data_IF_998939391220
#
_entry.id   IF_998939391220
#
_cell.length_a   1.000
_cell.length_b   1.000
_cell.length_c   1.000
_cell.angle_alpha   90.00
_cell.angle_beta   90.00
_cell.angle_gamma   90.00
#
_symmetry.space_group_name_H-M   'P 1'
#
loop_
_entity.id
_entity.type
_entity.pdbx_description
1 polymer ?
#
# COMPACT_ATOMS: atom_id res chain seq x y z
N UNK A 1 -1.33 9.92 -78.50
CA UNK A 1 -1.92 8.89 -78.04
C UNK A 1 -1.16 8.24 -76.88
N UNK A 2 -1.70 8.08 -75.59
CA UNK A 2 -1.49 6.54 -74.97
C UNK A 2 -2.55 6.85 -73.57
N UNK A 3 -3.13 5.82 -73.25
CA UNK A 3 -4.21 6.36 -72.57
C UNK A 3 -3.66 6.28 -71.22
N UNK A 4 -4.32 7.20 -70.20
CA UNK A 4 -4.56 7.15 -68.45
C UNK A 4 -5.52 6.12 -68.17
N UNK A 5 -4.50 5.47 -66.93
CA UNK A 5 -5.26 4.08 -66.35
C UNK A 5 -5.11 4.70 -64.60
N UNK A 6 -6.43 5.30 -64.15
CA UNK A 6 -6.53 5.21 -62.86
C UNK A 6 -6.49 4.65 -62.09
N UNK A 7 -5.96 3.85 -60.58
CA UNK A 7 -6.22 2.81 -60.04
C UNK A 7 -6.36 4.02 -58.50
N UNK A 8 -7.37 3.55 -58.19
CA UNK A 8 -8.18 4.12 -57.02
C UNK A 8 -7.79 2.70 -55.99
N UNK A 9 -7.08 3.04 -54.91
CA UNK A 9 -6.70 2.45 -53.67
C UNK A 9 -7.39 2.67 -52.91
N UNK A 10 -8.63 1.81 -52.51
CA UNK A 10 -9.77 1.70 -51.16
C UNK A 10 -8.69 1.58 -49.95
N UNK A 11 -7.74 1.90 -49.17
CA UNK A 11 -7.02 1.24 -47.88
C UNK A 11 -8.42 1.28 -46.63
N UNK A 12 -9.39 0.70 -46.27
CA UNK A 12 -10.03 0.60 -45.44
C UNK A 12 -8.89 0.44 -44.38
N UNK A 13 -8.79 1.14 -43.43
CA UNK A 13 -8.30 0.67 -42.30
C UNK A 13 -9.31 0.38 -41.09
N UNK A 14 -9.81 -1.22 -40.82
CA UNK A 14 -11.02 -1.89 -40.13
C UNK A 14 -9.49 -1.76 -38.37
N UNK A 15 -10.16 -0.93 -37.60
CA UNK A 15 -10.21 -0.76 -36.42
C UNK A 15 -10.82 -1.54 -36.05
N UNK A 16 -10.32 -2.97 -35.55
CA UNK A 16 -10.99 -4.33 -35.14
C UNK A 16 -11.10 -4.40 -33.51
N UNK A 17 -12.11 -3.42 -32.74
CA UNK A 17 -12.07 -2.94 -31.35
C UNK A 17 -12.43 -4.54 -30.90
N UNK A 18 -11.27 -5.73 -30.65
CA UNK A 18 -11.42 -6.70 -29.79
C UNK A 18 -12.29 -6.42 -28.95
N UNK A 19 -13.65 -7.08 -29.11
CA UNK A 19 -14.47 -7.22 -27.38
C UNK A 19 -14.08 -7.97 -27.03
N UNK A 20 -13.92 -8.24 -25.62
CA UNK A 20 -13.07 -8.86 -24.91
C UNK A 20 -14.21 -9.96 -24.78
N UNK A 21 -13.73 -11.29 -24.45
CA UNK A 21 -14.53 -12.96 -24.68
C UNK A 21 -15.55 -12.89 -23.36
N UNK A 22 -16.71 -13.45 -23.57
CA UNK A 22 -17.38 -13.62 -22.37
C UNK A 22 -16.94 -14.21 -21.44
N UNK A 23 -15.68 -14.96 -21.22
CA UNK A 23 -15.09 -15.19 -20.03
C UNK A 23 -14.32 -14.15 -19.45
N UNK A 24 -13.65 -12.99 -20.01
CA UNK A 24 -12.60 -11.92 -19.88
C UNK A 24 -13.41 -11.10 -18.84
N UNK A 25 -14.88 -10.84 -19.67
CA UNK A 25 -16.13 -9.76 -18.93
C UNK A 25 -16.79 -10.25 -17.41
N UNK A 26 -16.63 -11.85 -17.44
CA UNK A 26 -17.29 -12.23 -16.15
C UNK A 26 -15.95 -12.33 -15.21
N UNK A 27 -14.88 -12.52 -15.30
CA UNK A 27 -13.75 -12.37 -14.42
C UNK A 27 -13.66 -11.08 -14.06
N UNK A 28 -13.58 -9.98 -14.98
CA UNK A 28 -13.76 -8.13 -14.69
C UNK A 28 -14.56 -7.91 -14.16
N UNK A 29 -15.84 -8.49 -13.78
CA UNK A 29 -17.02 -7.74 -13.10
C UNK A 29 -16.91 -8.75 -12.06
N UNK A 30 -16.38 -9.96 -11.55
CA UNK A 30 -16.35 -10.24 -9.96
C UNK A 30 -15.01 -9.88 -9.63
N UNK A 31 -14.10 -9.39 -9.77
CA UNK A 31 -12.87 -8.49 -9.56
C UNK A 31 -13.24 -6.93 -9.10
N UNK A 32 -14.02 -6.34 -9.77
CA UNK A 32 -14.65 -5.30 -9.56
C UNK A 32 -15.80 -5.54 -8.87
N UNK A 33 -16.37 -6.47 -8.51
CA UNK A 33 -17.33 -6.37 -7.43
C UNK A 33 -16.66 -6.76 -6.00
N UNK A 34 -15.20 -7.66 -6.02
CA UNK A 34 -14.97 -7.53 -5.11
C UNK A 34 -14.08 -6.72 -4.42
N UNK A 35 -13.34 -6.16 -5.30
CA UNK A 35 -12.84 -4.02 -5.20
C UNK A 35 -13.82 -3.50 -4.51
N UNK A 36 -14.98 -3.50 -5.05
CA UNK A 36 -16.13 -2.85 -4.41
C UNK A 36 -17.13 -3.04 -2.57
N UNK A 37 -16.73 -4.71 -2.30
CA UNK A 37 -16.52 -5.42 -0.81
C UNK A 37 -15.45 -4.57 -0.36
N UNK A 38 -14.48 -4.96 -0.98
CA UNK A 38 -13.19 -4.54 0.26
C UNK A 38 -13.21 -2.32 0.50
N UNK A 39 -13.84 -2.02 -0.60
CA UNK A 39 -13.40 -0.51 -0.01
C UNK A 39 -15.13 -0.26 0.73
N UNK A 40 -15.65 -1.11 0.75
CA UNK A 40 -16.80 -0.89 1.97
C UNK A 40 -16.83 -1.49 2.91
N UNK A 41 -15.93 -2.62 3.06
CA UNK A 41 -15.49 -3.37 4.14
C UNK A 41 -14.37 -2.16 5.41
N UNK A 42 -13.62 -1.57 4.34
CA UNK A 42 -12.66 -0.75 4.68
C UNK A 42 -13.73 0.72 5.35
N UNK A 43 -14.78 0.88 5.25
CA UNK A 43 -15.12 2.27 5.25
C UNK A 43 -16.22 1.60 6.88
N UNK A 44 -16.63 0.30 6.61
CA UNK A 44 -16.98 -0.25 7.75
C UNK A 44 -16.37 -0.37 8.88
N UNK A 45 -15.19 -0.73 8.78
CA UNK A 45 -14.49 -1.17 9.92
C UNK A 45 -13.55 0.56 10.58
N UNK A 46 -13.43 1.32 9.39
CA UNK A 46 -13.59 2.95 9.98
C UNK A 46 -14.10 3.04 10.91
N UNK A 47 -15.59 3.20 10.06
CA UNK A 47 -16.92 3.51 11.29
C UNK A 47 -17.01 2.69 12.23
N UNK A 48 -16.91 1.58 12.58
CA UNK A 48 -17.32 1.20 13.25
C UNK A 48 -16.47 0.60 14.68
N UNK A 49 -15.60 0.24 14.25
CA UNK A 49 -14.35 -0.62 14.85
C UNK A 49 -14.32 -1.79 14.24
N UNK A 50 -13.39 -2.83 14.06
CA UNK A 50 -13.71 -4.35 13.43
C UNK A 50 -14.22 -5.01 14.79
N UNK A 51 -14.22 -4.63 15.92
CA UNK A 51 -15.43 -4.97 17.07
C UNK A 51 -16.86 -5.75 16.54
N UNK A 52 -17.48 -4.66 15.80
CA UNK A 52 -18.63 -4.32 15.78
C UNK A 52 -19.23 -4.07 14.07
N UNK A 53 -18.07 -4.33 13.88
CA UNK A 53 -18.41 -4.48 12.18
C UNK A 53 -19.07 -5.74 11.23
N UNK A 54 -20.05 -5.86 10.85
CA UNK A 54 -20.44 -7.53 10.34
C UNK A 54 -20.60 -7.59 8.95
N UNK A 55 -20.37 -8.45 8.28
CA UNK A 55 -20.58 -8.68 6.85
C UNK A 55 -21.96 -8.23 6.25
N UNK A 56 -22.82 -8.70 6.77
CA UNK A 56 -24.63 -7.78 6.77
C UNK A 56 -24.31 -6.35 6.21
N UNK A 57 -23.60 -5.45 6.90
CA UNK A 57 -23.68 -4.27 6.90
C UNK A 57 -22.42 -4.21 5.88
N UNK A 58 -21.81 -4.51 5.56
CA UNK A 58 -20.72 -4.33 4.21
C UNK A 58 -21.32 -4.58 2.85
N UNK A 59 -22.01 -5.82 3.24
CA UNK A 59 -22.80 -5.90 1.73
C UNK A 59 -23.87 -4.64 1.78
N UNK A 60 -24.15 -4.52 2.46
CA UNK A 60 -25.51 -3.43 2.37
C UNK A 60 -24.61 -2.45 1.62
N UNK A 61 -24.04 -1.67 2.09
CA UNK A 61 -22.16 -0.99 1.77
C UNK A 61 -21.96 -1.19 0.64
N UNK A 62 -21.87 -2.06 0.28
CA UNK A 62 -21.61 -2.81 -1.20
C UNK A 62 -22.49 -2.41 -2.20
N UNK A 63 -23.63 -2.63 -1.65
CA UNK A 63 -24.94 -2.59 -2.41
C UNK A 63 -25.23 -3.80 -2.90
N UNK A 64 -24.68 -5.11 -2.31
CA UNK A 64 -24.88 -6.54 -2.61
C UNK A 64 -26.01 -7.29 -2.15
N UNK A 65 -26.65 -8.17 -2.28
CA UNK A 65 -27.16 -9.33 -1.57
C UNK A 65 -26.27 -9.66 -0.56
N UNK A 66 -27.01 -9.67 0.89
CA UNK A 66 -26.13 -10.51 1.84
C UNK A 66 -26.00 -11.77 1.56
N UNK A 67 -26.18 -13.09 0.80
CA UNK A 67 -25.82 -13.95 0.64
C UNK A 67 -24.83 -14.10 -0.23
N UNK A 68 -24.43 -12.76 -1.01
CA UNK A 68 -23.49 -12.77 -2.07
C UNK A 68 -21.87 -12.49 -1.45
N UNK A 69 -22.11 -11.49 0.01
CA UNK A 69 -20.96 -11.61 0.31
C UNK A 69 -20.19 -12.84 0.51
N UNK A 70 -20.93 -14.02 1.24
CA UNK A 70 -20.37 -14.79 1.57
C UNK A 70 -19.99 -15.87 0.94
N UNK A 71 -20.18 -15.62 -0.39
CA UNK A 71 -19.81 -16.48 -1.53
C UNK A 71 -18.19 -15.34 -1.77
N UNK A 72 -17.77 -14.72 -1.55
CA UNK A 72 -16.45 -14.58 -1.55
C UNK A 72 -15.77 -14.11 -0.30
N UNK A 73 -16.51 -14.11 0.70
CA UNK A 73 -15.84 -14.06 2.32
C UNK A 73 -16.52 -15.05 3.39
N UNK A 74 -15.86 -15.82 4.27
CA UNK A 74 -16.44 -16.50 4.93
C UNK A 74 -17.24 -15.57 6.22
N UNK A 75 -16.19 -15.03 6.71
CA UNK A 75 -15.72 -14.08 8.03
C UNK A 75 -14.88 -13.07 7.60
N UNK A 76 -15.26 -12.05 8.67
CA UNK A 76 -14.68 -10.94 8.60
C UNK A 76 -13.39 -10.29 8.87
N UNK A 77 -12.28 -11.93 9.31
CA UNK A 77 -11.37 -12.15 9.10
C UNK A 77 -10.47 -12.43 7.99
N UNK A 78 -11.06 -13.21 7.17
CA UNK A 78 -10.99 -13.49 6.13
C UNK A 78 -10.87 -12.11 5.13
N UNK A 79 -11.68 -11.18 5.38
CA UNK A 79 -12.35 -9.91 4.79
C UNK A 79 -11.24 -8.72 4.80
N UNK A 80 -10.43 -9.21 6.27
CA UNK A 80 -9.46 -7.94 6.40
C UNK A 80 -8.45 -8.70 6.22
N UNK A 81 -7.70 -10.08 6.23
CA UNK A 81 -6.15 -10.51 5.34
C UNK A 81 -6.41 -10.09 3.82
N UNK A 82 -7.52 -10.12 2.95
CA UNK A 82 -8.01 -9.73 1.51
C UNK A 82 -7.28 -8.00 1.16
N UNK A 83 -8.33 -7.38 2.19
CA UNK A 83 -7.68 -6.34 2.44
C UNK A 83 -6.29 -5.76 2.42
N UNK A 84 -5.55 -6.17 3.47
CA UNK A 84 -4.70 -6.31 3.42
C UNK A 84 -3.79 -6.38 2.77
N UNK A 85 -4.05 -7.50 1.70
CA UNK A 85 -3.12 -8.17 0.48
C UNK A 85 -3.43 -6.97 -0.25
N UNK A 86 -4.56 -6.90 -0.86
CA UNK A 86 -4.90 -6.06 -1.77
C UNK A 86 -4.30 -4.20 -1.63
N UNK A 87 -4.22 -3.48 -0.61
CA UNK A 87 -3.67 -2.44 -0.34
C UNK A 87 -2.45 -2.60 0.19
N UNK A 88 -1.66 -3.17 0.64
CA UNK A 88 -0.87 -3.26 1.25
C UNK A 88 0.42 -4.32 0.85
N UNK A 89 -0.04 -5.39 0.22
CA UNK A 89 1.39 -6.07 -0.46
C UNK A 89 1.82 -5.89 -1.60
N UNK A 90 1.08 -5.10 -2.49
CA UNK A 90 1.61 -4.30 -3.80
C UNK A 90 2.46 -3.88 -3.48
N UNK A 91 3.03 -2.43 -2.44
CA UNK A 91 3.82 -1.79 -2.31
C UNK A 91 4.88 -2.64 -1.85
N UNK A 92 4.76 -3.34 -0.70
CA UNK A 92 5.65 -4.78 -0.27
C UNK A 92 6.60 -5.25 -1.59
N UNK A 93 5.90 -5.95 -2.29
CA UNK A 93 6.00 -6.30 -3.91
C UNK A 93 7.47 -4.80 -4.59
N UNK A 94 6.89 -3.90 -4.39
CA UNK A 94 8.16 -3.33 -5.13
C UNK A 94 9.15 -2.50 -4.31
N UNK A 95 9.10 -2.66 -2.73
CA UNK A 95 10.48 -2.39 -2.01
C UNK A 95 11.20 -3.78 -2.30
N UNK A 96 10.60 -5.04 -2.25
CA UNK A 96 11.15 -6.39 -2.42
C UNK A 96 12.54 -6.64 -3.83
N UNK A 97 11.57 -5.67 -4.85
CA UNK A 97 12.22 -5.80 -6.53
C UNK A 97 12.94 -4.69 -6.75
N UNK A 98 13.24 -3.75 -5.51
CA UNK A 98 14.00 -2.32 -6.33
C UNK A 98 15.48 -3.13 -6.52
N UNK A 99 15.84 -2.15 -7.21
CA UNK A 99 16.96 -2.57 -7.28
C UNK A 99 18.45 -1.38 -6.11
N UNK A 100 18.51 -1.52 -5.39
CA UNK A 100 19.00 -0.61 -4.41
C UNK A 100 19.68 -0.75 -3.80
N UNK A 101 20.54 -1.89 -4.29
CA UNK A 101 22.07 -2.47 -3.77
C UNK A 101 23.41 -1.34 -3.93
N UNK A 102 23.33 -0.64 -5.08
CA UNK A 102 24.12 0.55 -4.87
C UNK A 102 23.61 1.82 -4.66
N UNK A 103 22.62 2.06 -4.02
CA UNK A 103 22.11 3.82 -4.05
C UNK A 103 22.51 3.94 -2.43
N UNK A 104 23.05 4.98 -2.42
CA UNK A 104 23.45 5.27 -0.77
C UNK A 104 22.16 5.05 -0.07
N UNK A 105 22.53 4.99 1.61
CA UNK A 105 21.35 4.64 2.49
C UNK A 105 20.33 5.72 2.87
N UNK A 106 20.83 6.67 2.22
CA UNK A 106 19.97 8.26 2.79
C UNK A 106 19.22 8.35 1.73
N UNK A 107 19.24 8.17 0.37
CA UNK A 107 18.78 7.97 -0.66
C UNK A 107 17.46 6.94 -0.88
N UNK A 108 17.99 5.73 -0.09
CA UNK A 108 17.14 4.83 0.27
C UNK A 108 16.09 4.91 1.20
N UNK A 109 16.75 5.66 2.17
CA UNK A 109 15.44 5.86 3.15
C UNK A 109 14.47 7.14 2.94
N UNK A 110 15.18 8.44 1.85
CA UNK A 110 14.51 9.09 1.36
C UNK A 110 13.41 8.92 0.22
N UNK A 111 13.46 7.77 -0.69
CA UNK A 111 12.39 7.29 -1.32
C UNK A 111 11.49 6.21 -0.84
N UNK A 112 11.87 5.51 0.59
CA UNK A 112 10.93 5.22 1.26
C UNK A 112 9.99 6.20 2.01
N UNK A 113 10.40 7.51 2.35
CA UNK A 113 9.60 8.42 2.78
C UNK A 113 8.65 8.92 1.84
N UNK A 114 8.69 9.27 0.48
CA UNK A 114 8.40 9.74 -0.72
C UNK A 114 6.81 8.45 -0.45
N UNK A 115 7.63 7.21 -0.95
CA UNK A 115 6.68 6.45 -1.16
C UNK A 115 5.33 5.91 0.18
N UNK A 116 6.02 6.29 1.41
CA UNK A 116 4.94 6.49 2.18
C UNK A 116 4.14 7.37 2.50
N UNK A 117 4.88 8.48 2.17
CA UNK A 117 3.72 9.65 1.97
C UNK A 117 2.86 9.48 1.18
N UNK A 118 3.26 9.22 -0.23
CA UNK A 118 2.53 9.25 -1.30
C UNK A 118 1.53 8.11 -1.45
N UNK A 119 1.78 6.46 -1.02
CA UNK A 119 1.16 5.50 -1.12
C UNK A 119 0.47 5.23 -0.32
N UNK A 120 0.49 5.77 1.24
CA UNK A 120 0.14 4.84 2.34
C UNK A 120 -0.24 6.51 3.09
N UNK A 121 -0.01 7.30 3.35
CA UNK A 121 -0.44 8.54 4.22
C UNK A 121 -1.23 9.18 3.57
N UNK A 122 -1.16 9.50 2.22
CA UNK A 122 -1.89 10.46 1.33
C UNK A 122 -3.61 9.65 0.71
N UNK A 123 -3.57 8.05 1.18
CA UNK A 123 -4.32 7.22 0.94
C UNK A 123 -5.05 6.27 1.57
N UNK A 124 -6.27 5.87 1.52
CA UNK A 124 -6.67 5.20 2.10
C UNK A 124 -5.98 3.73 3.06
N UNK A 125 -4.73 3.47 2.44
CA UNK A 125 -3.97 2.73 3.28
C UNK A 125 -3.57 3.05 4.60
N UNK A 126 -3.34 4.52 4.75
CA UNK A 126 -3.44 4.55 6.19
C UNK A 126 -4.23 4.38 7.22
N UNK A 127 -5.69 4.22 6.69
CA UNK A 127 -6.72 4.02 7.78
C UNK A 127 -6.30 2.12 8.08
N UNK A 128 -6.32 1.17 7.49
CA UNK A 128 -5.95 0.23 7.43
C UNK A 128 -4.49 0.40 8.53
N UNK A 129 -3.73 0.65 8.49
CA UNK A 129 -2.34 1.05 9.70
C UNK A 129 -3.13 0.95 10.83
N UNK A 130 -4.20 2.30 10.85
CA UNK A 130 -5.00 3.09 12.26
C UNK A 130 -5.67 1.49 12.64
N UNK A 131 -6.33 0.75 11.95
CA UNK A 131 -7.08 0.03 12.49
C UNK A 131 -6.08 -1.10 13.05
N UNK A 132 -5.08 -1.85 12.62
CA UNK A 132 -4.36 -2.76 12.89
C UNK A 132 -3.47 -1.86 14.03
N UNK A 133 -2.92 -0.54 14.29
CA UNK A 133 -2.63 -0.43 16.00
C UNK A 133 -4.03 -0.08 16.52
N UNK A 134 -5.35 0.23 16.44
CA UNK A 134 -6.17 0.45 17.30
C UNK A 134 -7.24 -0.64 17.75
N UNK A 135 -6.87 -2.01 17.13
CA UNK A 135 -8.03 -3.41 17.46
C UNK A 135 -7.18 -4.38 17.45
N UNK A 136 -5.58 -4.01 16.81
CA UNK A 136 -4.92 -5.62 16.82
C UNK A 136 -4.42 -6.17 18.09
N UNK A 137 -4.39 -5.36 19.31
CA UNK A 137 -3.91 -5.70 20.78
C UNK A 137 -5.34 -6.69 21.16
N UNK A 138 -6.23 -6.56 20.80
CA UNK A 138 -7.67 -7.26 21.22
C UNK A 138 -8.16 -8.33 19.94
N UNK A 139 -7.62 -7.88 18.73
CA UNK A 139 -7.61 -9.06 18.06
C UNK A 139 -6.08 -9.23 17.13
N UNK A 140 -5.55 -9.98 18.05
CA UNK A 140 -4.32 -10.40 17.60
C UNK A 140 -4.06 -11.46 16.19
N UNK A 141 -5.38 -11.73 15.61
CA UNK A 141 -5.42 -12.39 14.12
C UNK A 141 -5.01 -11.45 12.83
N UNK A 142 -5.47 -9.75 13.81
CA UNK A 142 -5.03 -8.98 12.19
C UNK A 142 -3.73 -8.19 12.54
N UNK A 143 -2.87 -8.17 13.78
CA UNK A 143 -1.61 -8.07 13.67
C UNK A 143 -0.89 -9.50 13.13
N UNK A 144 -1.36 -10.11 13.53
CA UNK A 144 -0.60 -11.39 12.46
C UNK A 144 -0.50 -11.63 10.87
N UNK A 145 -1.51 -11.35 10.40
CA UNK A 145 -1.38 -11.01 8.98
C UNK A 145 -1.00 -9.70 9.20
N UNK A 146 -1.11 -8.61 9.49
CA UNK A 146 0.15 -7.26 8.60
C UNK A 146 1.08 -7.86 8.90
N UNK A 147 1.77 -8.23 9.81
CA UNK A 147 3.28 -8.76 10.07
C UNK A 147 3.36 -10.22 9.62
N UNK A 148 3.21 -11.23 9.09
CA UNK A 148 3.26 -12.04 7.59
C UNK A 148 2.89 -11.24 6.42
N UNK A 149 2.16 -10.51 5.80
CA UNK A 149 1.96 -10.03 4.24
C UNK A 149 2.94 -8.79 4.34
N UNK A 150 3.54 -7.98 5.19
CA UNK A 150 3.59 -6.91 5.15
C UNK A 150 5.26 -6.92 5.87
N UNK A 151 5.18 -6.96 7.11
CA UNK A 151 6.56 -7.18 8.32
C UNK A 151 7.68 -7.94 8.28
N UNK A 152 7.09 -9.44 7.74
CA UNK A 152 8.34 -10.18 7.93
C UNK A 152 8.73 -10.17 6.29
N UNK A 153 7.99 -9.62 5.59
CA UNK A 153 8.56 -9.33 4.38
C UNK A 153 10.00 -7.98 4.32
N UNK A 154 8.75 -6.91 4.46
CA UNK A 154 10.21 -6.11 4.90
C UNK A 154 11.06 -5.65 5.32
N UNK A 155 11.20 -6.11 6.44
CA UNK A 155 12.04 -5.96 7.88
C UNK A 155 13.26 -6.35 7.22
N UNK A 156 13.18 -7.95 6.58
CA UNK A 156 14.41 -8.34 6.62
C UNK A 156 15.29 -7.48 5.36
N UNK A 157 14.42 -6.95 4.42
CA UNK A 157 14.92 -5.86 2.56
C UNK A 157 16.04 -4.92 3.38
N UNK A 158 14.92 -4.34 4.62
CA UNK A 158 15.28 -2.99 4.97
C UNK A 158 16.68 -3.07 5.99
N UNK A 159 16.49 -4.48 6.85
CA UNK A 159 17.96 -4.73 7.85
C UNK A 159 18.77 -5.13 6.46
N UNK A 160 18.99 -5.72 5.81
CA UNK A 160 20.16 -6.08 5.08
C UNK A 160 20.37 -4.83 4.02
N UNK A 161 19.93 -3.96 4.17
CA UNK A 161 20.20 -2.70 3.59
C UNK A 161 21.19 -1.46 4.38
N UNK A 162 20.49 -1.71 5.74
CA UNK A 162 21.28 -0.97 6.81
C UNK A 162 22.76 -1.77 6.97
N UNK A 163 22.54 -3.33 7.00
CA UNK A 163 23.80 -4.02 7.05
C UNK A 163 24.73 -3.65 6.16
N UNK A 164 25.15 -2.97 5.20
CA UNK A 164 25.46 -2.95 4.30
C UNK A 164 25.98 -1.88 3.95
N UNK A 165 25.24 -0.94 4.56
CA UNK A 165 25.44 0.82 4.55
C UNK A 165 26.52 0.72 5.51
N UNK A 166 26.66 -0.35 6.82
CA UNK A 166 27.30 -0.50 7.91
C UNK A 166 28.47 -0.72 7.38
N UNK A 167 28.70 -1.90 6.36
CA UNK A 167 30.29 -2.17 6.01
C UNK A 167 30.77 -1.37 5.24
N UNK A 168 30.27 -0.36 4.51
CA UNK A 168 30.40 0.25 3.10
C UNK A 168 31.06 1.54 4.10
N UNK A 169 30.97 2.16 5.27
CA UNK A 169 31.20 2.99 5.87
C UNK A 169 30.09 4.21 5.94
N UNK A 170 28.95 3.79 5.31
CA UNK A 170 27.54 4.96 5.11
C UNK A 170 27.07 5.21 6.71
N UNK A 171 27.22 4.30 7.34
CA UNK A 171 26.48 4.18 8.73
C UNK A 171 27.60 4.78 9.69
N UNK A 172 27.87 5.26 10.34
CA UNK A 172 28.96 5.00 11.72
C UNK A 172 28.92 4.45 13.14
N UNK A 173 27.46 4.07 13.14
CA UNK A 173 26.99 3.15 13.82
C UNK A 173 26.04 2.07 13.67
N UNK A 174 26.07 1.09 14.05
CA UNK A 174 24.68 -0.02 13.85
C UNK A 174 23.89 -0.43 14.17
N UNK A 175 23.36 0.65 15.15
CA UNK A 175 21.64 1.08 16.02
C UNK A 175 20.87 0.60 14.99
N UNK A 176 20.94 1.69 13.72
CA UNK A 176 19.65 1.53 12.63
C UNK A 176 19.26 0.01 12.26
N UNK A 177 21.11 -0.85 11.89
CA UNK A 177 20.67 -2.32 11.34
C UNK A 177 20.59 -3.07 12.65
N UNK A 178 20.60 -2.99 13.75
CA UNK A 178 20.04 -3.76 14.94
C UNK A 178 18.26 -3.29 15.13
N UNK A 179 18.44 -2.46 15.09
CA UNK A 179 16.71 -1.62 15.29
C UNK A 179 15.78 -1.37 14.32
N UNK A 180 15.52 -1.53 12.98
CA UNK A 180 15.44 -0.77 11.82
C UNK A 180 14.08 0.08 11.62
N UNK A 181 13.62 -0.13 12.66
CA UNK A 181 12.24 0.21 13.21
C UNK A 181 12.18 1.27 13.81
N UNK A 182 13.69 2.03 13.54
CA UNK A 182 13.99 3.39 14.13
C UNK A 182 13.99 4.36 12.56
N UNK A 183 13.93 3.78 11.41
CA UNK A 183 13.59 4.25 10.31
C UNK A 183 12.38 4.92 9.97
N UNK A 184 11.03 3.82 10.58
CA UNK A 184 9.83 4.31 10.22
C UNK A 184 9.04 4.83 11.29
N UNK A 185 9.55 4.84 12.82
CA UNK A 185 8.81 5.68 13.80
C UNK A 185 8.31 6.67 13.58
N UNK A 186 8.62 7.95 12.88
CA UNK A 186 8.15 8.82 12.33
C UNK A 186 6.73 8.57 11.67
N UNK A 187 6.65 7.67 11.05
CA UNK A 187 5.98 7.59 9.93
C UNK A 187 4.80 6.76 10.97
N UNK A 188 5.21 5.96 11.98
CA UNK A 188 3.66 5.42 12.60
C UNK A 188 3.64 6.62 13.56
N UNK A 189 4.08 7.61 14.38
CA UNK A 189 3.91 8.71 14.73
C UNK A 189 2.99 9.48 13.93
N UNK A 190 3.42 9.79 13.52
CA UNK A 190 2.59 11.16 12.48
C UNK A 190 0.69 9.93 11.94
N UNK A 191 1.19 8.98 11.59
CA UNK A 191 -0.23 8.25 11.77
C UNK A 191 -1.40 8.01 12.69
N UNK A 192 -0.64 8.10 14.27
CA UNK A 192 -0.90 8.16 15.53
C UNK A 192 -1.38 10.00 15.86
N UNK A 193 -0.77 10.58 16.02
CA UNK A 193 -0.77 11.51 15.91
C UNK A 193 -2.01 12.31 15.07
N UNK A 194 -1.87 12.08 14.00
CA UNK A 194 -2.93 13.03 13.51
C UNK A 194 -3.96 12.21 13.21
N UNK A 195 -3.99 11.05 13.75
CA UNK A 195 -5.42 10.06 14.29
C UNK A 195 -5.69 10.79 14.94
N UNK A 196 -5.09 11.22 16.14
CA UNK A 196 -6.28 11.32 17.69
C UNK A 196 -5.95 13.31 17.50
N UNK A 197 -4.80 13.76 17.47
CA UNK A 197 -4.71 15.13 17.66
C UNK A 197 -5.15 15.79 16.47
N UNK A 198 -4.75 15.56 15.00
CA UNK A 198 -4.79 16.47 13.80
C UNK A 198 -5.19 17.38 13.61
N UNK A 199 -6.99 17.44 14.10
CA UNK A 199 -8.05 18.73 14.46
C UNK A 199 -7.52 19.77 15.75
N UNK A 200 -6.00 19.41 16.31
CA UNK A 200 -5.90 20.57 16.98
C UNK A 200 -4.66 21.00 17.12
N UNK A 201 -3.51 19.81 16.77
CA UNK A 201 -1.55 20.25 16.85
C UNK A 201 -1.67 19.26 15.17
N UNK A 202 -1.56 19.71 13.93
CA UNK A 202 -1.70 19.08 12.96
C UNK A 202 0.16 18.94 12.81
N UNK A 203 0.29 17.55 12.49
CA UNK A 203 1.89 17.42 12.23
C UNK A 203 2.14 17.29 10.17
N UNK A 204 2.68 17.71 9.88
CA UNK A 204 3.24 18.16 8.54
C UNK A 204 4.06 16.69 8.71
N UNK A 205 3.94 15.53 8.18
CA UNK A 205 4.51 14.57 8.12
C UNK A 205 5.83 14.71 6.95
N UNK A 206 5.78 15.36 6.32
CA UNK A 206 6.91 15.46 5.15
C UNK A 206 8.00 16.32 6.02
N UNK A 207 7.68 16.99 6.87
CA UNK A 207 8.70 17.85 7.28
C UNK A 207 9.12 17.61 8.89
N UNK A 208 8.37 16.41 9.37
CA UNK A 208 8.91 15.18 10.36
C UNK A 208 9.74 14.24 9.66
N UNK A 209 9.37 13.49 8.61
CA UNK A 209 10.23 12.62 8.38
C UNK A 209 11.57 13.15 7.74
N UNK A 210 11.81 14.28 7.28
CA UNK A 210 12.99 14.52 6.53
C UNK A 210 14.18 15.72 8.21
N UNK A 211 13.15 15.79 9.06
CA UNK A 211 13.82 16.34 10.42
C UNK A 211 14.21 14.93 10.45
N UNK A 212 13.96 13.82 10.58
CA UNK A 212 14.07 12.92 11.02
C UNK A 212 15.34 11.79 10.26
N UNK A 213 15.16 11.96 9.27
CA UNK A 213 16.05 11.89 8.28
C UNK A 213 17.79 12.34 8.64
N UNK A 214 17.73 13.49 8.78
CA UNK A 214 18.40 14.56 8.77
C UNK A 214 19.36 14.33 10.68
N UNK A 215 18.69 13.80 11.41
CA UNK A 215 19.06 13.09 12.61
C UNK A 215 19.64 12.09 12.88
N UNK A 216 19.22 11.67 11.77
CA UNK A 216 19.97 9.72 11.63
C UNK A 216 21.18 9.17 10.94
N UNK A 217 21.14 10.65 9.73
CA UNK A 217 22.34 10.65 8.37
C UNK A 217 23.28 11.66 8.80
N UNK A 218 22.67 12.24 9.57
CA UNK A 218 23.27 14.11 9.55
C UNK A 218 22.65 14.91 8.31
N UNK A 219 22.83 16.37 8.56
CA UNK A 219 22.27 17.50 7.39
C UNK A 219 22.56 16.75 6.02
N UNK A 220 21.95 16.70 4.97
CA UNK A 220 21.94 16.39 3.35
C UNK A 220 22.99 17.37 2.97
N UNK A 221 24.49 17.38 2.74
CA UNK A 221 25.13 18.46 2.04
C UNK A 221 24.01 18.58 0.87
N UNK A 222 23.32 19.86 0.48
CA UNK A 222 22.82 20.66 -0.69
C UNK A 222 23.81 20.94 -1.57
N UNK A 223 24.10 19.80 -2.15
CA UNK A 223 24.96 19.78 -3.73
C UNK A 223 24.19 20.33 -4.71
#
# INVERSE_FOLDING_TARGET
MAARRKQSGKGGAGRTGQAAAPQDRRAARREQRRAAILAAALEEFVARGFAAARLDDVARRARIAKGTIYLYFQDKESLFQELVRTMLSPLVGTIEAAPLRDVPIRSVAEMIVDVFIKEIYGTRRKDVIRLIISEGPRFPKLAEVYYREVIARVLPVIRGRLALAVERGELSRDALARFPQLLVAPALLAVVWNGLFGRFAPLDIRELMHAHLDLLFGEGSAT
#
